data_IF_423379720374
#
_entry.id   IF_423379720374
#
_cell.length_a   1.000
_cell.length_b   1.000
_cell.length_c   1.000
_cell.angle_alpha   90.00
_cell.angle_beta   90.00
_cell.angle_gamma   90.00
#
_symmetry.space_group_name_H-M   'P 1'
#
loop_
_entity.id
_entity.type
_entity.pdbx_description
1 polymer ?
#
# COMPACT_ATOMS: atom_id res chain seq x y z
N UNK A 1 53.88 -9.56 -45.64
CA UNK A 1 52.42 -10.53 -44.44
C UNK A 1 51.51 -9.88 -43.78
N UNK A 2 50.26 -9.17 -44.36
CA UNK A 2 49.63 -8.34 -43.53
C UNK A 2 48.42 -9.25 -42.50
N UNK A 3 48.89 -9.18 -41.22
CA UNK A 3 48.05 -9.75 -40.16
C UNK A 3 47.29 -9.10 -39.76
N UNK A 4 45.92 -9.91 -40.18
CA UNK A 4 44.95 -9.47 -39.01
C UNK A 4 44.41 -9.47 -38.01
N UNK A 5 44.69 -8.69 -37.25
CA UNK A 5 44.24 -8.82 -35.64
C UNK A 5 42.61 -8.89 -35.47
N UNK A 6 41.76 -9.80 -34.98
CA UNK A 6 40.54 -9.79 -35.04
C UNK A 6 40.41 -10.03 -33.39
N UNK A 7 40.10 -7.93 -32.71
CA UNK A 7 40.10 -7.86 -31.69
C UNK A 7 37.94 -8.65 -31.36
N UNK A 8 38.16 -9.48 -30.41
CA UNK A 8 37.20 -10.08 -29.42
C UNK A 8 36.43 -9.12 -28.74
N UNK A 9 35.56 -8.59 -28.99
CA UNK A 9 34.32 -7.30 -28.40
C UNK A 9 33.91 -8.48 -27.26
N UNK A 10 34.20 -8.26 -25.97
CA UNK A 10 33.37 -9.16 -24.83
C UNK A 10 32.42 -7.83 -24.58
N UNK A 11 31.28 -7.67 -25.46
CA UNK A 11 29.95 -7.50 -24.33
C UNK A 11 29.72 -8.01 -22.60
N UNK A 12 30.62 -7.46 -21.87
CA UNK A 12 29.66 -6.88 -20.25
C UNK A 12 28.44 -6.84 -20.70
N UNK A 13 27.39 -7.80 -20.90
CA UNK A 13 26.21 -7.75 -20.11
C UNK A 13 26.14 -7.07 -18.45
N UNK A 14 25.65 -5.99 -18.31
CA UNK A 14 25.18 -4.88 -17.06
C UNK A 14 23.99 -5.82 -17.26
N UNK A 15 24.18 -6.91 -16.20
CA UNK A 15 22.72 -7.29 -15.98
C UNK A 15 21.84 -6.48 -14.79
N UNK A 16 21.30 -5.46 -15.73
CA UNK A 16 20.25 -5.09 -15.02
C UNK A 16 19.24 -6.05 -15.28
N UNK A 17 19.24 -6.51 -13.94
CA UNK A 17 17.85 -7.71 -13.44
C UNK A 17 16.89 -6.26 -14.07
N UNK A 18 15.88 -6.72 -14.54
CA UNK A 18 14.72 -6.31 -14.83
C UNK A 18 13.89 -6.39 -13.10
N UNK A 19 13.92 -5.26 -12.71
CA UNK A 19 13.16 -5.37 -11.30
C UNK A 19 12.00 -5.34 -11.67
N UNK A 20 11.11 -6.31 -11.49
CA UNK A 20 10.03 -6.60 -11.84
C UNK A 20 9.43 -5.72 -10.83
N UNK A 21 8.79 -4.54 -11.19
CA UNK A 21 8.09 -3.44 -11.08
C UNK A 21 6.74 -5.24 -10.01
N UNK A 22 7.01 -5.14 -8.53
CA UNK A 22 6.15 -6.10 -7.96
C UNK A 22 4.80 -5.31 -8.25
N UNK A 23 4.07 -6.43 -8.67
CA UNK A 23 2.44 -5.52 -9.19
C UNK A 23 1.91 -5.13 -8.12
N UNK A 24 1.62 -3.24 -7.74
CA UNK A 24 1.31 -2.97 -6.28
C UNK A 24 0.34 -3.81 -5.88
N UNK A 25 0.14 -4.88 -5.43
CA UNK A 25 -1.45 -5.35 -4.15
C UNK A 25 -2.01 -4.77 -3.67
N UNK A 26 -3.59 -4.46 -4.24
CA UNK A 26 -4.54 -3.66 -3.24
C UNK A 26 -5.32 -4.75 -2.59
N UNK A 27 -5.63 -3.98 -1.55
CA UNK A 27 -6.52 -4.29 -0.51
C UNK A 27 -7.91 -3.48 0.02
N UNK A 28 -8.60 -3.97 0.13
CA UNK A 28 -9.99 -3.00 0.75
C UNK A 28 -10.55 -3.67 2.23
N UNK A 29 -10.30 -2.51 2.77
CA UNK A 29 -10.87 -2.77 4.07
C UNK A 29 -12.51 -2.10 4.54
N UNK A 30 -13.70 -2.29 4.68
CA UNK A 30 -14.52 -1.91 4.71
C UNK A 30 -14.88 -1.31 6.28
N UNK A 31 -15.24 -0.49 6.82
CA UNK A 31 -14.89 -0.34 8.47
C UNK A 31 -15.99 -1.11 9.15
N UNK A 32 -17.11 -1.74 8.82
CA UNK A 32 -17.90 -2.05 8.98
C UNK A 32 -17.32 -3.86 9.54
N UNK A 33 -16.98 -4.58 7.96
CA UNK A 33 -16.26 -5.83 8.22
C UNK A 33 -14.95 -5.88 9.12
N UNK A 34 -14.33 -4.45 8.97
CA UNK A 34 -13.12 -4.88 9.61
C UNK A 34 -13.18 -5.19 11.58
N UNK A 35 -14.53 -4.43 11.82
CA UNK A 35 -14.97 -4.71 13.39
C UNK A 35 -15.32 -5.63 13.60
N UNK A 36 -15.89 -6.37 13.13
CA UNK A 36 -16.63 -7.14 12.98
C UNK A 36 -15.01 -8.59 12.87
N UNK A 37 -14.71 -8.97 12.27
CA UNK A 37 -13.64 -9.67 12.00
C UNK A 37 -12.26 -9.72 12.72
N UNK A 38 -11.51 -8.21 12.95
CA UNK A 38 -10.23 -7.91 13.41
C UNK A 38 -9.36 -8.45 12.45
N UNK A 39 -9.52 -9.28 11.23
CA UNK A 39 -8.62 -9.79 10.18
C UNK A 39 -8.97 -9.09 9.35
N UNK A 40 -7.85 -8.31 8.36
CA UNK A 40 -7.80 -8.24 7.00
C UNK A 40 -7.16 -8.95 5.95
N UNK A 41 -7.57 -9.43 4.84
CA UNK A 41 -6.65 -9.93 4.07
C UNK A 41 -5.66 -8.79 3.25
N UNK A 42 -5.00 -7.82 3.85
CA UNK A 42 -3.96 -7.05 3.68
C UNK A 42 -2.34 -7.59 4.14
N UNK A 43 -1.18 -7.71 3.07
CA UNK A 43 -0.21 -7.71 3.64
C UNK A 43 0.56 -6.40 3.85
N UNK A 44 1.63 -6.51 4.68
CA UNK A 44 2.41 -5.54 4.67
C UNK A 44 3.01 -4.68 3.46
N UNK A 45 2.75 -3.95 3.45
CA UNK A 45 3.24 -3.39 1.91
C UNK A 45 2.25 -3.24 1.04
N UNK A 46 0.81 -3.35 1.16
CA UNK A 46 -0.09 -3.73 0.23
C UNK A 46 -0.45 -2.09 0.37
N UNK A 47 -1.22 -1.86 -0.69
CA UNK A 47 -2.48 -0.50 -0.87
C UNK A 47 -3.35 -0.81 -0.66
N UNK A 48 -3.72 0.06 0.75
CA UNK A 48 -4.92 -0.77 1.17
C UNK A 48 -6.18 0.72 0.93
N UNK A 49 -7.45 0.39 0.90
CA UNK A 49 -8.49 1.21 0.41
C UNK A 49 -9.45 1.03 1.58
N UNK A 50 -9.66 1.99 2.75
CA UNK A 50 -10.34 1.57 3.63
C UNK A 50 -11.76 3.11 3.45
N UNK A 51 -12.72 2.50 3.58
CA UNK A 51 -14.15 2.88 2.71
C UNK A 51 -14.93 3.24 3.95
N UNK A 52 -16.29 3.79 3.92
CA UNK A 52 -17.33 3.83 4.99
C UNK A 52 -17.04 4.93 5.84
N UNK A 53 -15.92 5.34 6.06
CA UNK A 53 -15.67 5.85 7.91
C UNK A 53 -16.23 7.41 7.35
N UNK A 54 -16.51 7.43 8.89
CA UNK A 54 -17.03 8.93 9.29
C UNK A 54 -15.60 9.96 9.45
N UNK A 55 -15.77 11.03 9.10
CA UNK A 55 -14.59 11.91 9.86
C UNK A 55 -14.16 11.92 11.49
N UNK A 56 -14.76 10.96 12.56
CA UNK A 56 -14.27 10.64 13.57
C UNK A 56 -14.12 9.58 13.61
N UNK A 57 -13.65 8.38 12.54
CA UNK A 57 -13.46 7.24 12.48
C UNK A 57 -11.93 7.07 11.64
N UNK A 58 -12.29 8.29 11.34
CA UNK A 58 -10.72 8.23 9.99
C UNK A 58 -9.13 8.47 11.17
N UNK A 59 -9.13 9.00 12.31
CA UNK A 59 -7.64 8.97 13.19
C UNK A 59 -7.16 7.97 13.38
N UNK A 60 -8.67 7.15 13.74
CA UNK A 60 -8.12 5.78 14.43
C UNK A 60 -7.86 4.52 13.28
N UNK A 61 -8.76 4.70 12.33
CA UNK A 61 -8.32 3.64 11.29
C UNK A 61 -6.71 4.02 10.55
N UNK A 62 -6.47 5.48 10.21
CA UNK A 62 -5.23 5.89 9.92
C UNK A 62 -4.05 5.24 10.80
N UNK A 63 -4.29 5.55 12.17
CA UNK A 63 -3.22 4.85 13.05
C UNK A 63 -3.37 3.39 12.97
N UNK A 64 -4.02 2.92 12.69
CA UNK A 64 -4.21 1.16 13.09
C UNK A 64 -3.75 0.62 11.78
N UNK A 65 -4.12 1.29 10.55
CA UNK A 65 -3.50 0.66 9.40
C UNK A 65 -2.78 1.20 8.45
N UNK A 66 -2.51 2.21 8.43
CA UNK A 66 -1.64 2.97 7.59
C UNK A 66 -0.29 3.12 8.16
N UNK A 67 0.67 3.32 7.12
CA UNK A 67 2.20 3.61 7.52
C UNK A 67 1.72 5.17 7.12
N UNK A 68 1.93 5.77 8.32
CA UNK A 68 2.77 7.48 8.67
C UNK A 68 4.29 7.85 7.92
N UNK A 69 4.85 7.35 7.55
CA UNK A 69 6.14 7.52 6.43
C UNK A 69 5.66 7.56 5.40
N UNK A 70 4.49 6.69 4.95
CA UNK A 70 3.95 6.92 3.52
C UNK A 70 3.09 7.57 2.91
N UNK A 71 2.65 7.96 1.69
CA UNK A 71 1.62 8.66 1.69
C UNK A 71 0.11 8.34 1.81
N UNK A 72 -0.65 9.15 2.24
CA UNK A 72 -1.99 8.77 2.89
C UNK A 72 -2.60 10.07 2.57
N UNK A 73 -3.62 9.18 1.32
CA UNK A 73 -4.67 10.27 0.86
C UNK A 73 -6.35 10.46 1.15
N UNK A 74 -6.85 10.77 1.51
CA UNK A 74 -7.98 11.18 1.62
C UNK A 74 -9.04 12.16 1.00
N UNK A 75 -9.95 11.11 0.57
CA UNK A 75 -11.49 11.24 -0.25
C UNK A 75 -12.53 11.23 -0.07
N UNK A 76 -13.31 12.11 -0.49
CA UNK A 76 -14.79 11.97 -0.10
C UNK A 76 -15.17 10.70 -0.58
N UNK A 77 -15.98 9.87 0.02
CA UNK A 77 -16.71 8.16 -0.53
C UNK A 77 -17.94 8.66 -1.33
N UNK A 78 -18.10 8.93 -2.67
CA UNK A 78 -19.13 8.94 -4.00
C UNK A 78 -19.77 7.62 -3.67
N UNK A 79 -19.37 6.20 -3.71
CA UNK A 79 -20.06 5.35 -3.52
C UNK A 79 -21.44 5.34 -2.55
N UNK A 80 -21.07 5.71 -1.44
CA UNK A 80 -21.87 6.09 -0.24
C UNK A 80 -23.10 6.75 -0.57
N UNK A 81 -24.26 6.19 0.04
CA UNK A 81 -25.38 7.37 0.37
C UNK A 81 -25.15 8.44 1.38
N UNK A 82 -24.51 7.84 2.46
CA UNK A 82 -23.55 9.16 3.35
C UNK A 82 -22.36 10.12 3.05
N UNK A 83 -22.96 11.54 1.80
CA UNK A 83 -21.93 12.17 1.60
C UNK A 83 -20.47 12.50 2.85
N UNK A 84 -21.31 12.87 3.85
CA UNK A 84 -19.89 12.51 4.90
C UNK A 84 -18.90 11.75 5.05
N UNK A 85 -19.19 10.30 4.49
CA UNK A 85 -17.96 9.13 4.35
C UNK A 85 -17.00 9.76 3.65
N UNK A 86 -15.82 8.75 4.07
CA UNK A 86 -14.41 9.39 3.28
C UNK A 86 -13.63 7.93 3.60
N UNK A 87 -12.78 8.15 2.16
CA UNK A 87 -11.98 6.71 1.77
C UNK A 87 -10.60 7.30 2.04
N UNK A 88 -9.77 6.22 2.57
CA UNK A 88 -8.41 6.54 2.76
C UNK A 88 -8.31 5.41 2.04
N UNK A 89 -6.69 6.21 1.50
CA UNK A 89 -5.82 5.45 0.62
C UNK A 89 -4.22 5.45 1.14
N UNK A 90 -3.73 4.14 1.68
CA UNK A 90 -2.52 4.45 1.98
C UNK A 90 -1.92 3.07 2.15
N UNK A 91 -0.37 3.41 2.36
CA UNK A 91 0.23 1.59 2.32
C UNK A 91 -0.11 1.25 3.88
N UNK A 92 -0.29 -0.31 3.81
CA UNK A 92 -0.78 -1.07 4.40
C UNK A 92 0.37 -1.27 5.88
N UNK A 93 0.20 -0.93 6.89
CA UNK A 93 1.15 -1.19 8.05
C UNK A 93 0.23 -1.13 9.27
N UNK A 94 0.17 -2.20 9.77
CA UNK A 94 -1.06 -2.98 11.07
C UNK A 94 0.08 -2.67 12.26
N UNK A 95 -0.43 -1.55 13.12
CA UNK A 95 0.20 -1.26 13.94
C UNK A 95 -0.66 -2.14 15.50
N UNK A 96 -0.21 -2.68 16.06
CA UNK A 96 -0.63 -3.55 17.39
C UNK A 96 -1.58 -2.07 17.97
N UNK A 97 -2.70 -1.93 18.13
CA UNK A 97 -3.36 -1.16 18.99
C UNK A 97 -2.55 -0.67 20.43
N UNK A 98 -2.19 0.42 20.43
CA UNK A 98 -1.74 0.96 21.72
C UNK A 98 -2.41 0.46 23.31
N UNK A 99 -1.85 -0.09 24.35
CA UNK A 99 -2.77 -0.74 25.19
C UNK A 99 -3.61 1.02 25.14
N UNK A 100 -5.00 0.45 25.34
CA UNK A 100 -5.29 1.51 26.27
C UNK A 100 -4.99 1.90 27.72
N UNK A 101 -4.61 2.60 27.82
CA UNK A 101 -4.66 3.56 29.19
C UNK A 101 -5.82 3.62 30.03
N UNK A 102 -5.63 3.28 31.09
CA UNK A 102 -6.80 3.29 32.33
C UNK A 102 -7.24 4.52 32.37
#
# INVERSE_FOLDING_TARGET
>A
MRRFVLTTAVALACGCSPSQANDERSCKIVAAAARLSGKTNCGEGDVVIISGMSAKELPGAVARYCDFWGQIVVLPDVSETDASRRIVLCKYHQREAAPSQP
#
